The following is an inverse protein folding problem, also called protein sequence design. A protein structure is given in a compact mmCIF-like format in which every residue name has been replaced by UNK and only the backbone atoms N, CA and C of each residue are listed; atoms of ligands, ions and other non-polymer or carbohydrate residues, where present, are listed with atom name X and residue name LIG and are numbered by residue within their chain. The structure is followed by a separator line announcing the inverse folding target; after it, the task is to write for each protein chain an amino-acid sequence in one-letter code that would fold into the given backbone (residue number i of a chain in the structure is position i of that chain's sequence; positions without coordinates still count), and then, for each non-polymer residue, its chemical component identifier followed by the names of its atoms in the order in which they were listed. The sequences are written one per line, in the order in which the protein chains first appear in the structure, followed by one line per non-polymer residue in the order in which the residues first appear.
data_IF_405139615879
#
_entry.id   IF_405139615879
#
_cell.length_a   1.000
_cell.length_b   1.000
_cell.length_c   1.000
_cell.angle_alpha   90.00
_cell.angle_beta   90.00
_cell.angle_gamma   90.00
#
_symmetry.space_group_name_H-M   'P 1'
#
loop_
_entity.id
_entity.type
_entity.pdbx_description
1 polymer ?
#
# COMPACT_ATOMS: atom_id res chain seq x y z
N UNK A 1 -18.99 -43.04 -62.06
CA UNK A 1 -19.75 -43.54 -61.39
C UNK A 1 -19.34 -43.84 -60.13
N UNK A 2 -20.84 -42.80 -59.58
CA UNK A 2 -20.46 -42.78 -57.92
C UNK A 2 -19.71 -42.09 -57.03
N UNK A 3 -19.64 -40.66 -57.19
CA UNK A 3 -18.97 -40.13 -55.33
C UNK A 3 -19.45 -40.56 -54.48
N UNK A 4 -18.74 -40.99 -53.19
CA UNK A 4 -18.88 -41.27 -52.01
C UNK A 4 -18.78 -39.57 -51.02
N UNK A 5 -19.78 -39.50 -50.54
CA UNK A 5 -20.37 -38.41 -49.65
C UNK A 5 -18.94 -38.62 -48.31
N UNK A 6 -18.32 -37.40 -48.36
CA UNK A 6 -17.24 -37.56 -46.84
C UNK A 6 -18.35 -36.92 -46.07
N UNK A 7 -18.67 -37.33 -45.05
CA UNK A 7 -19.15 -37.24 -43.89
C UNK A 7 -18.72 -35.99 -43.05
N UNK A 8 -19.17 -34.71 -42.58
CA UNK A 8 -19.01 -33.43 -41.86
C UNK A 8 -18.61 -34.02 -40.82
N UNK A 9 -18.04 -33.74 -39.94
CA UNK A 9 -17.53 -33.74 -38.68
C UNK A 9 -17.91 -32.72 -37.83
N UNK A 10 -18.75 -32.69 -37.15
CA UNK A 10 -19.48 -31.37 -35.81
C UNK A 10 -17.99 -30.68 -35.50
N UNK A 11 -17.78 -29.37 -35.93
CA UNK A 11 -17.24 -28.87 -34.92
C UNK A 11 -18.33 -28.10 -34.00
N UNK A 12 -18.10 -28.40 -32.43
CA UNK A 12 -18.81 -27.52 -31.21
C UNK A 12 -18.52 -28.51 -30.42
N UNK A 13 -17.26 -28.06 -29.96
CA UNK A 13 -17.00 -27.70 -28.06
C UNK A 13 -16.18 -26.55 -27.93
N UNK A 14 -17.23 -25.30 -27.92
CA UNK A 14 -17.26 -24.40 -27.38
C UNK A 14 -16.06 -25.05 -26.19
N UNK A 15 -15.12 -24.02 -25.75
CA UNK A 15 -13.94 -24.46 -24.57
C UNK A 15 -14.99 -23.14 -23.61
N UNK A 16 -15.79 -23.24 -22.78
CA UNK A 16 -15.86 -22.09 -21.62
C UNK A 16 -14.62 -21.94 -21.27
N UNK A 17 -13.92 -21.07 -22.00
CA UNK A 17 -13.02 -20.11 -21.12
C UNK A 17 -13.74 -19.63 -19.44
N UNK A 18 -13.23 -20.63 -18.47
CA UNK A 18 -13.30 -20.81 -16.79
C UNK A 18 -12.84 -19.02 -16.84
N UNK A 19 -13.24 -17.73 -17.17
CA UNK A 19 -12.67 -16.71 -15.91
C UNK A 19 -13.03 -17.17 -14.60
N UNK A 20 -11.69 -17.05 -14.08
CA UNK A 20 -11.32 -17.24 -12.36
C UNK A 20 -12.09 -16.11 -12.62
N UNK A 21 -13.05 -16.18 -11.24
CA UNK A 21 -13.50 -15.47 -10.64
C UNK A 21 -12.61 -14.54 -9.53
N UNK A 22 -11.81 -13.60 -9.80
CA UNK A 22 -11.40 -13.13 -8.58
C UNK A 22 -12.26 -12.81 -7.97
N UNK A 23 -12.53 -13.04 -6.69
CA UNK A 23 -13.01 -12.67 -5.36
C UNK A 23 -13.28 -11.16 -5.28
N UNK A 24 -14.34 -10.77 -5.42
CA UNK A 24 -14.96 -9.62 -5.39
C UNK A 24 -14.99 -8.40 -4.05
N UNK A 25 -13.69 -9.20 -3.02
CA UNK A 25 -13.81 -8.87 -2.00
C UNK A 25 -12.19 -7.95 -1.88
N UNK A 26 -12.03 -6.59 -1.26
CA UNK A 26 -11.31 -5.82 -1.83
C UNK A 26 -10.25 -5.72 -0.57
N UNK A 27 -8.91 -6.27 -0.94
CA UNK A 27 -7.47 -6.21 -0.09
C UNK A 27 -8.00 -4.77 1.16
N UNK A 28 -6.90 -5.61 2.41
CA UNK A 28 -6.72 -4.55 3.09
C UNK A 28 -6.10 -3.39 3.17
N UNK A 29 -5.21 -3.28 1.68
CA UNK A 29 -4.27 -2.44 0.74
C UNK A 29 -5.30 -1.59 0.46
N UNK A 30 -6.22 -1.73 -0.33
CA UNK A 30 -7.36 -1.56 -1.35
C UNK A 30 -8.24 -0.77 -0.32
N UNK A 31 -8.70 -1.51 0.79
CA UNK A 31 -9.45 -0.29 2.10
C UNK A 31 -8.65 0.67 2.37
N UNK A 32 -7.17 0.29 3.02
CA UNK A 32 -6.63 1.47 3.31
C UNK A 32 -6.37 2.45 2.08
N UNK A 33 -6.61 2.36 1.10
CA UNK A 33 -6.31 3.12 -0.37
C UNK A 33 -7.77 4.20 -0.56
N UNK A 34 -8.88 3.58 -0.30
CA UNK A 34 -9.61 4.08 -0.13
C UNK A 34 -10.19 4.75 1.03
N UNK A 35 -9.93 4.49 1.85
CA UNK A 35 -9.93 4.80 3.34
C UNK A 35 -9.26 6.51 3.36
N UNK A 36 -7.77 6.47 2.55
CA UNK A 36 -7.61 7.90 2.41
C UNK A 36 -7.97 8.72 1.44
N UNK A 37 -8.37 8.23 0.26
CA UNK A 37 -9.21 8.66 -0.74
C UNK A 37 -10.37 9.12 -0.18
N UNK A 38 -11.27 8.82 0.72
CA UNK A 38 -12.39 9.31 1.44
C UNK A 38 -12.18 10.16 2.56
N UNK A 39 -11.18 10.44 2.90
CA UNK A 39 -10.80 11.10 4.05
C UNK A 39 -10.32 12.43 3.10
N UNK A 40 -9.86 13.02 1.61
CA UNK A 40 -9.53 13.90 0.73
C UNK A 40 -7.58 13.72 0.75
N UNK A 41 -7.31 12.63 0.84
CA UNK A 41 -5.98 12.80 1.01
C UNK A 41 -5.76 12.86 -0.14
N UNK A 42 -4.71 13.61 -0.79
CA UNK A 42 -4.02 14.69 -2.45
C UNK A 42 -2.51 13.89 -2.11
N UNK A 43 -2.17 14.13 -0.83
CA UNK A 43 -0.54 13.54 -1.52
C UNK A 43 -0.42 13.20 -0.19
N UNK A 44 1.23 11.78 -0.56
CA UNK A 44 1.42 11.19 0.39
C UNK A 44 3.10 11.34 0.21
N UNK A 45 3.76 10.96 1.06
CA UNK A 45 5.64 10.77 1.05
C UNK A 45 6.26 9.36 1.66
N UNK A 46 7.03 8.96 0.42
CA UNK A 46 7.34 7.88 1.17
C UNK A 46 8.59 7.10 0.35
N UNK A 47 8.90 6.18 0.86
CA UNK A 47 10.02 5.73 0.44
C UNK A 47 9.11 3.85 0.39
N UNK A 48 9.07 3.59 -1.26
CA UNK A 48 8.78 1.88 -1.44
C UNK A 48 10.04 0.79 -0.67
N UNK A 49 9.13 -0.14 -0.59
CA UNK A 49 9.50 -1.24 0.34
C UNK A 49 8.97 -2.33 0.39
N UNK A 50 9.11 -3.70 0.40
CA UNK A 50 8.78 -5.28 0.42
C UNK A 50 7.61 -5.26 1.01
N UNK A 51 7.29 -4.64 2.41
CA UNK A 51 6.44 -4.99 3.05
C UNK A 51 5.35 -4.05 3.21
N UNK A 52 5.92 -2.80 2.68
CA UNK A 52 4.52 -1.67 1.77
C UNK A 52 4.11 -1.66 0.48
N UNK A 53 4.73 -3.09 -0.22
CA UNK A 53 4.19 -3.22 -1.54
C UNK A 53 2.50 -3.37 -1.72
N UNK A 54 1.70 -4.10 -1.16
CA UNK A 54 0.88 -4.51 -1.51
C UNK A 54 0.18 -2.80 -1.44
N UNK A 55 -0.33 -2.26 -0.78
CA UNK A 55 -0.20 -0.33 -0.75
C UNK A 55 0.07 0.41 -2.21
N UNK A 56 1.34 0.48 -2.24
CA UNK A 56 1.52 0.91 -3.63
C UNK A 56 1.05 0.17 -5.05
N UNK A 57 0.77 -1.18 -4.86
CA UNK A 57 0.32 -1.36 -5.90
C UNK A 57 -1.71 -1.44 -6.08
N UNK A 58 -2.36 -0.92 -4.82
CA UNK A 58 -3.23 0.00 -5.03
C UNK A 58 -3.05 0.99 -5.16
N UNK A 59 -2.39 1.59 -4.78
CA UNK A 59 -2.20 3.22 -5.20
C UNK A 59 -2.03 3.37 -6.50
N UNK A 60 -1.32 2.40 -7.21
CA UNK A 60 -1.55 2.91 -8.86
C UNK A 60 -2.02 3.03 -9.52
N UNK A 61 -3.58 2.47 -8.68
CA UNK A 61 -4.80 2.23 -9.58
C UNK A 61 -5.77 3.53 -8.93
N UNK A 62 -5.21 4.57 -8.45
CA UNK A 62 -6.24 6.52 -7.70
C UNK A 62 -4.60 7.22 -8.27
N UNK A 63 -5.50 7.77 -9.58
CA UNK A 63 -4.54 8.65 -10.01
C UNK A 63 -5.05 10.25 -9.04
N UNK A 64 -5.63 10.27 -8.24
CA UNK A 64 -5.97 11.67 -7.79
C UNK A 64 -5.59 11.97 -6.60
N UNK A 65 -4.65 10.83 -6.12
CA UNK A 65 -3.39 10.96 -4.76
C UNK A 65 -2.21 10.50 -5.27
N UNK A 66 -0.88 11.77 -5.51
CA UNK A 66 0.49 12.05 -5.68
C UNK A 66 1.20 11.23 -4.65
N UNK A 67 1.77 10.18 -5.43
CA UNK A 67 3.19 9.68 -4.54
C UNK A 67 4.18 10.52 -4.60
N UNK A 68 5.18 11.09 -3.81
CA UNK A 68 6.01 12.07 -3.91
C UNK A 68 7.07 11.07 -2.93
N UNK A 69 7.48 10.27 -4.06
CA UNK A 69 9.12 9.77 -3.68
C UNK A 69 10.07 10.32 -3.03
N UNK A 70 10.48 10.26 -1.45
CA UNK A 70 11.60 10.35 -1.11
C UNK A 70 12.84 9.58 -0.77
N UNK A 71 13.90 10.56 -0.77
CA UNK A 71 15.26 9.44 -0.63
C UNK A 71 15.65 9.04 0.88
N UNK A 72 14.58 9.61 1.66
CA UNK A 72 15.12 8.86 2.90
C UNK A 72 13.32 9.34 4.18
N UNK A 73 12.96 7.68 4.61
CA UNK A 73 11.85 8.03 5.43
C UNK A 73 11.33 8.98 6.43
N UNK A 74 13.02 9.40 6.97
CA UNK A 74 12.68 10.78 7.85
C UNK A 74 12.39 12.08 6.94
N UNK A 75 12.94 12.33 5.81
CA UNK A 75 12.34 13.04 4.97
C UNK A 75 10.61 13.13 4.80
N UNK A 76 10.06 11.53 4.55
CA UNK A 76 8.66 11.11 4.10
C UNK A 76 8.08 12.13 5.40
N UNK A 77 8.51 11.85 6.67
CA UNK A 77 7.82 12.23 7.91
C UNK A 77 7.69 13.55 8.31
N UNK A 78 8.90 14.60 7.83
CA UNK A 78 8.49 16.25 8.06
C UNK A 78 8.08 16.41 6.65
N UNK A 79 8.10 15.74 5.75
CA UNK A 79 7.18 16.19 4.66
C UNK A 79 5.68 16.60 4.39
N UNK A 80 5.18 15.44 5.46
CA UNK A 80 4.36 14.94 6.01
C UNK A 80 3.92 16.01 6.76
N UNK A 81 4.54 15.89 7.94
CA UNK A 81 4.09 17.12 9.22
C UNK A 81 4.15 18.82 8.36
N UNK A 82 5.16 19.36 7.84
CA UNK A 82 5.33 20.54 7.37
C UNK A 82 3.86 20.72 6.36
N UNK A 83 3.19 19.33 5.68
CA UNK A 83 2.04 19.44 4.60
C UNK A 83 0.67 19.65 5.61
N UNK A 84 0.81 18.80 7.07
CA UNK A 84 -0.07 19.28 7.88
C UNK A 84 -0.43 20.22 8.49
N UNK A 85 0.66 21.10 8.77
CA UNK A 85 1.03 22.33 8.90
C UNK A 85 0.70 23.63 8.42
N UNK A 86 1.08 23.25 6.83
CA UNK A 86 0.68 24.51 5.89
C UNK A 86 -0.75 24.68 5.49
N UNK A 87 -1.46 22.96 5.44
CA UNK A 87 -2.83 22.73 4.76
C UNK A 87 -3.76 22.97 5.73
N UNK A 88 -3.38 22.11 7.04
CA UNK A 88 -4.24 22.09 8.18
C UNK A 88 -5.11 20.61 7.92
N UNK A 89 -4.32 19.83 6.66
CA UNK A 89 -5.05 18.36 6.51
C UNK A 89 -4.09 17.28 6.82
N UNK A 90 -4.33 16.08 7.65
CA UNK A 90 -3.38 14.87 8.07
C UNK A 90 -2.45 14.63 6.92
N UNK A 91 -1.38 15.21 6.82
CA UNK A 91 0.08 14.58 6.19
C UNK A 91 0.13 13.01 6.05
N UNK A 92 0.16 12.40 5.22
CA UNK A 92 0.43 10.74 5.00
C UNK A 92 1.88 10.58 4.59
N UNK A 93 2.12 9.80 5.49
CA UNK A 93 4.35 9.43 5.40
C UNK A 93 4.06 7.43 5.25
N UNK A 94 4.67 6.82 3.91
CA UNK A 94 4.29 5.40 3.70
C UNK A 94 5.89 4.82 4.49
N UNK A 95 6.29 4.19 4.73
CA UNK A 95 7.27 3.20 5.03
C UNK A 95 7.25 1.53 5.26
N UNK A 96 8.38 0.99 4.69
CA UNK A 96 8.19 -0.48 4.63
C UNK A 96 8.55 -0.71 6.24
N UNK A 97 8.52 -2.09 6.77
CA UNK A 97 8.69 -3.00 7.94
C UNK A 97 10.00 -2.60 8.40
N UNK A 98 10.27 -2.52 9.76
CA UNK A 98 11.66 -2.84 10.48
C UNK A 98 12.48 -1.09 10.39
N UNK A 99 13.68 -1.30 9.44
CA UNK A 99 14.43 0.33 9.60
C UNK A 99 13.93 1.34 8.83
N UNK A 100 12.36 0.97 7.84
CA UNK A 100 12.33 1.56 6.82
C UNK A 100 10.77 2.59 8.26
N UNK A 101 10.09 1.84 9.13
CA UNK A 101 9.59 2.20 9.95
C UNK A 101 10.22 3.11 11.08
N UNK A 102 11.20 2.66 11.27
CA UNK A 102 11.84 3.28 12.55
C UNK A 102 12.73 4.76 12.60
N UNK A 103 12.95 5.25 11.10
CA UNK A 103 13.40 6.55 10.75
C UNK A 103 12.01 7.13 10.26
N UNK A 104 11.08 6.63 10.23
CA UNK A 104 10.04 7.60 10.15
C UNK A 104 9.76 8.09 11.77
N UNK A 105 10.66 8.13 13.06
CA UNK A 105 10.24 8.47 14.52
C UNK A 105 10.57 9.65 15.02
N UNK A 106 12.01 10.21 14.45
CA UNK A 106 12.30 11.53 14.37
C UNK A 106 10.96 12.75 14.06
N UNK A 107 10.46 12.27 12.82
CA UNK A 107 9.44 13.35 12.04
C UNK A 107 7.93 12.99 13.14
N UNK A 108 8.07 11.87 13.47
CA UNK A 108 6.68 11.70 14.16
C UNK A 108 6.55 12.33 15.61
N UNK A 109 7.91 12.36 16.39
CA UNK A 109 8.06 12.98 17.47
C UNK A 109 8.06 14.53 17.21
N UNK A 110 8.22 15.01 16.47
CA UNK A 110 8.12 16.16 16.11
C UNK A 110 6.85 16.78 16.10
N UNK A 111 6.19 16.12 15.17
CA UNK A 111 4.91 15.95 14.75
C UNK A 111 3.81 15.97 16.27
N UNK A 112 4.54 15.13 16.89
CA UNK A 112 3.23 14.39 17.61
C UNK A 112 3.67 15.82 18.80
N UNK A 113 4.93 16.51 19.58
CA UNK A 113 5.67 17.12 20.38
C UNK A 113 4.63 18.64 19.51
N UNK A 114 4.38 19.04 18.96
CA UNK A 114 4.06 20.25 18.25
C UNK A 114 2.38 20.36 17.77
N UNK A 115 1.37 19.03 17.94
CA UNK A 115 0.63 18.35 17.87
C UNK A 115 -0.05 18.60 16.45
N UNK A 116 0.84 18.16 15.61
CA UNK A 116 0.49 18.60 13.95
C UNK A 116 0.43 17.11 13.61
N UNK A 117 -1.04 17.21 12.41
CA UNK A 117 -1.52 16.10 11.78
C UNK A 117 -1.00 15.24 10.93
N UNK A 118 -0.67 14.00 11.60
CA UNK A 118 0.27 13.07 10.33
C UNK A 118 0.23 11.59 10.64
N UNK A 119 -0.13 10.84 9.67
CA UNK A 119 -1.10 9.84 9.73
C UNK A 119 0.49 9.07 8.59
N UNK A 120 1.07 7.67 9.80
CA UNK A 120 1.92 6.94 9.13
C UNK A 120 1.51 5.95 8.94
N UNK A 121 2.19 5.43 7.62
CA UNK A 121 1.46 4.05 7.68
C UNK A 121 2.81 3.04 7.06
N UNK A 122 3.03 2.30 7.60
CA UNK A 122 4.24 1.20 7.97
C UNK A 122 3.57 0.04 7.68
N UNK A 123 4.39 -0.87 6.56
CA UNK A 123 4.27 -2.00 6.23
C UNK A 123 5.09 -3.26 7.76
N UNK A 124 4.44 -4.05 7.85
CA UNK A 124 4.81 -5.07 8.82
C UNK A 124 5.26 -6.90 7.92
N UNK A 125 6.51 -7.58 8.76
CA UNK A 125 6.19 -8.67 8.31
C UNK A 125 5.31 -9.40 8.60
N UNK A 126 4.98 -10.43 7.59
CA UNK A 126 3.60 -11.28 7.78
C UNK A 126 3.25 -12.04 9.40
N UNK A 127 2.18 -11.98 9.92
CA UNK A 127 1.78 -12.08 10.85
C UNK A 127 2.63 -13.06 11.14
N UNK A 128 2.35 -14.61 10.97
CA UNK A 128 3.48 -15.64 11.08
C UNK A 128 5.07 -15.66 11.57
N UNK A 129 5.71 -14.56 11.46
CA UNK A 129 6.83 -14.03 11.68
C UNK A 129 6.87 -12.95 12.46
N UNK A 130 6.18 -12.91 13.10
CA UNK A 130 5.84 -11.21 14.40
C UNK A 130 6.54 -12.05 15.31
N UNK A 131 7.35 -11.39 16.04
CA UNK A 131 8.27 -11.87 17.01
C UNK A 131 8.88 -13.02 17.09
N UNK A 132 9.49 -13.25 15.72
CA UNK A 132 10.38 -14.39 15.85
C UNK A 132 12.10 -13.99 14.99
N UNK A 133 12.36 -12.60 14.94
CA UNK A 133 12.93 -11.86 14.81
C UNK A 133 13.42 -12.20 13.44
N UNK A 134 12.01 -11.87 12.52
CA UNK A 134 12.49 -12.14 11.12
C UNK A 134 13.00 -10.89 10.83
N UNK A 135 13.50 -10.57 8.96
CA UNK A 135 14.30 -9.85 8.58
C UNK A 135 13.15 -8.69 8.10
N UNK A 136 13.69 -7.37 8.66
CA UNK A 136 13.41 -6.23 9.11
C UNK A 136 12.03 -6.51 9.33
N UNK A 137 12.02 -7.22 10.60
CA UNK A 137 11.11 -6.99 11.57
C UNK A 137 11.77 -5.98 12.84
N UNK A 138 10.22 -5.37 13.21
CA UNK A 138 10.38 -4.27 14.81
C UNK A 138 9.12 -3.88 15.50
N UNK A 139 9.33 -4.14 16.96
CA UNK A 139 8.61 -3.46 17.51
C UNK A 139 8.27 -2.34 17.44
N UNK A 140 7.47 -2.28 16.08
CA UNK A 140 7.04 -0.64 15.87
C UNK A 140 6.33 -0.16 16.71
N UNK A 141 5.37 -1.17 17.62
CA UNK A 141 4.39 0.12 18.67
C UNK A 141 5.35 0.10 19.82
N UNK A 142 6.27 -0.21 20.18
CA UNK A 142 7.43 -0.17 21.38
C UNK A 142 8.00 1.07 20.98
N UNK A 143 8.55 0.89 19.86
CA UNK A 143 9.47 2.00 19.63
C UNK A 143 8.60 3.04 19.60
N UNK A 144 7.43 3.71 18.82
CA UNK A 144 6.52 4.33 18.95
C UNK A 144 5.60 4.70 20.25
N UNK A 145 5.38 4.45 21.17
CA UNK A 145 5.12 4.44 22.83
C UNK A 145 5.53 5.72 23.05
N UNK A 146 4.89 6.45 23.61
CA UNK A 146 5.29 8.00 24.52
C UNK A 146 5.93 7.46 25.67
#
# INVERSE_FOLDING_TARGET
MRMSERASVPKDEEQADSESTVSDVATGAESVVAGLENAGVEHLFGVQGGAIMPVYDALYEHEEMEHITMAHEQGAAHAADAYGIVTGKPGVCLATSGPGATNLITGLADANMDSDPVIALTGQVPTDFVGNDAFQETDTIGVTAP
#
